data_IF_460176407755
#
_entry.id   IF_460176407755
#
_cell.length_a   1.000
_cell.length_b   1.000
_cell.length_c   1.000
_cell.angle_alpha   90.00
_cell.angle_beta   90.00
_cell.angle_gamma   90.00
#
_symmetry.space_group_name_H-M   'P 1'
#
loop_
_entity.id
_entity.type
_entity.pdbx_description
1 polymer ?
#
# COMPACT_ATOMS: atom_id res chain seq x y z
N UNK A 1 -10.25 43.32 -25.76
CA UNK A 1 -10.72 42.25 -24.51
C UNK A 1 -9.60 41.51 -24.21
N UNK A 2 -8.85 42.21 -23.46
CA UNK A 2 -7.40 41.58 -22.52
C UNK A 2 -7.26 40.73 -21.93
N UNK A 3 -6.82 39.60 -21.75
CA UNK A 3 -6.81 38.45 -20.88
C UNK A 3 -5.61 38.81 -19.74
N UNK A 4 -5.71 39.38 -18.62
CA UNK A 4 -4.27 39.47 -17.61
C UNK A 4 -4.79 37.92 -17.56
N UNK A 5 -3.22 37.27 -17.76
CA UNK A 5 -2.50 36.33 -17.15
C UNK A 5 -2.16 36.31 -15.24
N UNK A 6 -2.95 35.47 -14.49
CA UNK A 6 -2.54 35.54 -13.06
C UNK A 6 -1.28 34.73 -13.23
N UNK A 7 -0.23 35.22 -12.62
CA UNK A 7 1.18 34.59 -12.12
C UNK A 7 0.96 34.16 -10.78
N UNK A 8 1.07 32.45 -11.02
CA UNK A 8 1.20 31.49 -9.71
C UNK A 8 2.44 32.19 -8.86
N UNK A 9 2.59 32.00 -7.45
CA UNK A 9 3.87 32.46 -6.63
C UNK A 9 4.10 30.41 -6.40
N UNK A 10 5.53 30.38 -6.86
CA UNK A 10 6.37 28.98 -6.42
C UNK A 10 6.84 29.21 -4.68
N UNK A 11 5.78 28.00 -3.83
CA UNK A 11 5.90 28.31 -2.47
C UNK A 11 5.80 27.13 -2.12
N UNK A 12 6.35 25.45 -2.60
CA UNK A 12 7.20 25.25 -1.30
C UNK A 12 8.30 24.72 -1.48
N UNK A 13 8.99 24.66 -2.49
CA UNK A 13 10.49 24.30 -3.16
C UNK A 13 11.25 24.44 -2.33
N UNK A 14 11.31 25.47 -1.74
CA UNK A 14 12.85 25.73 -0.80
C UNK A 14 12.99 25.32 1.03
N UNK A 15 11.96 24.63 1.32
CA UNK A 15 11.82 23.79 2.13
C UNK A 15 13.07 22.43 2.59
N UNK A 16 12.72 21.74 0.66
CA UNK A 16 13.16 20.35 0.16
C UNK A 16 14.56 20.24 0.42
N UNK A 17 14.41 21.68 -0.39
CA UNK A 17 16.33 21.83 -0.81
C UNK A 17 17.49 22.19 0.52
N UNK A 18 16.96 22.08 1.29
CA UNK A 18 17.68 22.85 2.99
C UNK A 18 17.93 21.28 3.02
N UNK A 19 17.19 20.53 2.94
CA UNK A 19 17.04 19.14 3.86
C UNK A 19 18.27 18.24 2.73
N UNK A 20 18.64 18.31 1.46
CA UNK A 20 19.12 17.51 0.43
C UNK A 20 20.60 18.14 0.48
N UNK A 21 20.80 19.36 1.05
CA UNK A 21 22.19 19.65 0.89
C UNK A 21 23.15 19.66 1.98
N UNK A 22 22.86 18.76 2.73
CA UNK A 22 23.28 18.75 4.39
C UNK A 22 24.70 17.38 4.27
N UNK A 23 24.78 16.91 3.57
CA UNK A 23 26.15 15.59 3.34
C UNK A 23 26.66 16.16 2.49
N UNK A 24 27.01 17.29 1.89
CA UNK A 24 28.31 17.35 1.47
C UNK A 24 29.35 18.37 2.13
N UNK A 25 28.54 19.28 2.89
CA UNK A 25 29.54 20.19 3.97
C UNK A 25 30.50 19.42 5.15
N UNK A 26 30.16 18.20 5.23
CA UNK A 26 30.95 17.26 5.92
C UNK A 26 32.58 17.33 5.72
N UNK A 27 33.07 17.86 4.71
CA UNK A 27 34.94 17.69 4.73
C UNK A 27 35.38 19.39 4.63
N UNK A 28 35.25 19.92 5.41
CA UNK A 28 35.49 21.35 5.51
C UNK A 28 36.21 21.58 7.17
N UNK A 29 37.53 21.52 7.26
CA UNK A 29 37.97 21.86 8.23
C UNK A 29 37.65 22.73 9.51
N UNK A 30 38.13 22.13 10.89
CA UNK A 30 38.22 22.56 11.73
C UNK A 30 38.02 23.81 12.52
N UNK A 31 37.07 24.95 12.03
CA UNK A 31 36.48 26.49 12.28
C UNK A 31 35.61 26.63 12.14
N UNK A 32 34.51 26.50 12.02
CA UNK A 32 32.81 26.51 11.57
C UNK A 32 32.09 26.39 12.62
N UNK A 33 32.31 28.11 13.15
CA UNK A 33 31.44 28.41 14.48
C UNK A 33 29.87 28.78 13.72
N UNK A 34 29.70 28.16 13.12
CA UNK A 34 27.82 28.97 12.25
C UNK A 34 27.11 27.82 13.06
N UNK A 35 25.48 28.14 13.38
CA UNK A 35 24.53 27.86 13.71
C UNK A 35 24.65 26.00 13.48
N UNK A 36 24.74 25.26 14.65
CA UNK A 36 24.79 23.70 13.95
C UNK A 36 23.02 23.23 14.75
N UNK A 37 22.64 22.94 13.78
CA UNK A 37 21.23 22.25 14.01
C UNK A 37 21.28 20.85 14.78
N UNK A 38 21.14 20.88 15.86
CA UNK A 38 21.48 19.50 16.63
C UNK A 38 20.50 19.04 16.55
N UNK A 39 19.74 17.92 16.08
CA UNK A 39 18.97 17.59 16.46
C UNK A 39 18.58 16.56 17.81
N UNK A 40 17.90 16.48 18.76
CA UNK A 40 18.13 15.48 19.68
C UNK A 40 17.20 14.46 19.30
N UNK A 41 17.70 13.84 18.40
CA UNK A 41 17.23 12.41 17.72
C UNK A 41 18.57 11.01 18.10
N UNK A 42 18.18 10.38 17.79
CA UNK A 42 19.38 9.09 17.83
C UNK A 42 19.90 8.58 16.19
N UNK A 43 18.68 8.82 15.47
CA UNK A 43 18.85 8.29 14.42
C UNK A 43 17.77 9.04 13.19
N UNK A 44 18.21 8.94 12.22
CA UNK A 44 16.88 9.42 10.98
C UNK A 44 17.91 8.56 9.69
N UNK A 45 16.63 7.65 9.51
CA UNK A 45 16.66 6.90 8.19
C UNK A 45 15.96 7.64 6.84
N UNK A 46 16.53 7.71 5.67
CA UNK A 46 16.06 8.52 4.75
C UNK A 46 15.73 7.05 3.52
N UNK A 47 14.77 6.93 3.27
CA UNK A 47 14.68 6.03 1.90
C UNK A 47 13.84 6.95 0.53
N UNK A 48 14.04 6.77 -0.35
CA UNK A 48 13.23 7.06 -1.60
C UNK A 48 13.07 6.01 -2.22
N UNK A 49 12.29 6.17 -3.42
CA UNK A 49 11.67 5.48 -4.58
C UNK A 49 10.81 6.04 -5.35
N UNK A 50 11.28 5.52 -6.68
CA UNK A 50 10.79 6.24 -8.27
C UNK A 50 10.19 4.52 -8.84
N UNK A 51 9.13 5.20 -9.49
CA UNK A 51 8.28 3.86 -9.97
C UNK A 51 7.86 4.45 -11.44
N UNK A 52 8.63 4.20 -12.61
CA UNK A 52 7.81 4.27 -13.57
C UNK A 52 6.98 3.12 -14.29
N UNK A 53 5.73 3.70 -14.94
CA UNK A 53 5.20 2.29 -15.14
C UNK A 53 4.95 2.99 -16.98
N UNK A 54 4.69 1.92 -17.47
CA UNK A 54 4.55 1.64 -18.73
C UNK A 54 3.13 0.59 -19.18
N UNK A 55 2.05 1.50 -19.79
CA UNK A 55 1.05 0.20 -19.69
C UNK A 55 -0.08 0.58 -20.82
N UNK A 56 -0.53 -0.33 -21.29
CA UNK A 56 -1.13 -1.07 -22.20
C UNK A 56 -2.94 -0.88 -21.81
N UNK A 57 -4.14 -0.99 -22.49
CA UNK A 57 -5.15 -0.66 -22.23
C UNK A 57 -6.19 -1.59 -23.74
N UNK A 58 -6.80 -2.99 -23.56
CA UNK A 58 -7.96 -3.01 -24.49
C UNK A 58 -8.85 -2.33 -24.80
N UNK A 59 -9.19 -1.21 -23.74
CA UNK A 59 -10.66 -0.88 -23.32
C UNK A 59 -10.54 0.81 -24.04
N UNK A 60 -9.40 1.48 -23.67
CA UNK A 60 -9.20 2.78 -23.97
C UNK A 60 -8.06 2.73 -25.37
N UNK A 61 -9.35 2.86 -26.64
CA UNK A 61 -9.25 3.09 -27.57
C UNK A 61 -8.51 4.71 -28.28
N UNK A 62 -8.55 5.64 -27.37
CA UNK A 62 -8.41 6.99 -27.52
C UNK A 62 -6.51 6.63 -27.00
N UNK A 63 -6.53 6.33 -26.07
CA UNK A 63 -4.94 6.33 -25.72
C UNK A 63 -5.01 4.60 -25.20
N UNK A 64 -4.51 3.87 -26.29
CA UNK A 64 -4.22 2.00 -25.60
C UNK A 64 -2.90 2.16 -25.22
N UNK A 65 -2.03 3.00 -25.05
CA UNK A 65 -0.76 2.75 -24.31
C UNK A 65 -0.59 4.36 -23.59
N UNK A 66 0.12 4.20 -22.43
CA UNK A 66 0.46 5.45 -21.40
C UNK A 66 1.94 5.04 -20.82
N UNK A 67 2.58 6.00 -20.55
CA UNK A 67 3.83 6.56 -19.44
C UNK A 67 3.35 6.92 -18.21
N UNK A 68 3.65 6.69 -17.00
CA UNK A 68 3.25 7.20 -15.96
C UNK A 68 4.27 6.98 -14.87
N UNK A 69 4.74 8.15 -14.36
CA UNK A 69 5.58 7.91 -12.99
C UNK A 69 4.21 7.71 -12.18
N UNK A 70 4.15 6.06 -12.05
CA UNK A 70 3.49 5.88 -11.13
C UNK A 70 3.38 6.09 -9.02
N UNK A 71 4.62 6.14 -8.66
CA UNK A 71 4.85 6.69 -7.52
C UNK A 71 6.35 7.28 -7.26
N UNK A 72 6.42 8.61 -6.41
CA UNK A 72 7.47 9.38 -5.54
C UNK A 72 7.29 9.68 -4.65
N UNK A 73 8.00 7.82 -3.78
CA UNK A 73 8.26 8.71 -2.28
C UNK A 73 9.46 8.86 -1.79
N UNK A 74 9.18 9.85 -1.26
CA UNK A 74 10.47 9.73 0.43
C UNK A 74 9.65 9.75 1.56
N UNK A 75 10.41 9.17 2.27
CA UNK A 75 10.46 8.96 3.61
C UNK A 75 11.49 8.77 4.62
N UNK A 76 10.88 9.69 5.63
CA UNK A 76 11.65 9.74 7.07
C UNK A 76 11.73 8.64 8.11
N UNK A 77 12.37 8.12 8.40
CA UNK A 77 12.04 7.17 9.78
C UNK A 77 12.91 7.99 10.73
N UNK A 78 12.51 8.69 12.23
CA UNK A 78 13.02 8.89 12.98
C UNK A 78 13.31 7.82 14.10
N UNK A 79 13.85 7.76 15.12
CA UNK A 79 14.37 7.51 16.29
C UNK A 79 14.50 8.42 17.16
N UNK A 80 14.00 9.23 18.24
CA UNK A 80 13.95 9.87 18.74
C UNK A 80 15.18 9.27 20.14
N UNK A 81 14.73 8.17 20.69
CA UNK A 81 15.25 7.37 21.31
C UNK A 81 14.52 6.60 21.30
N UNK A 82 15.23 5.34 21.96
CA UNK A 82 14.74 4.00 22.33
C UNK A 82 12.82 3.74 22.57
N UNK A 83 12.30 4.46 22.83
CA UNK A 83 11.01 4.69 23.53
C UNK A 83 10.22 5.59 22.51
N UNK A 84 10.32 6.41 22.07
CA UNK A 84 9.85 7.48 20.86
C UNK A 84 10.59 7.06 19.37
N UNK A 85 9.65 7.09 18.73
CA UNK A 85 9.90 7.38 16.76
C UNK A 85 8.88 7.78 16.56
N UNK A 86 9.23 7.88 15.00
CA UNK A 86 7.84 7.59 13.95
C UNK A 86 8.45 8.10 12.51
N UNK A 87 7.50 8.06 11.37
CA UNK A 87 7.67 7.98 10.02
C UNK A 87 7.01 8.77 9.61
N UNK A 88 7.39 9.79 8.91
CA UNK A 88 7.20 10.54 7.86
C UNK A 88 7.39 10.04 6.31
N UNK A 89 5.89 9.96 5.02
CA UNK A 89 6.24 9.29 4.01
C UNK A 89 5.38 10.13 3.20
N UNK A 90 5.90 10.91 1.98
CA UNK A 90 5.04 11.42 0.91
C UNK A 90 4.82 10.68 -0.45
N UNK A 91 4.29 11.20 -1.01
CA UNK A 91 4.25 10.52 -2.71
C UNK A 91 3.94 11.84 -3.44
N UNK A 92 4.58 12.15 -4.45
CA UNK A 92 4.98 13.05 -5.20
C UNK A 92 4.84 12.79 -6.85
N UNK A 93 4.03 11.55 -6.53
CA UNK A 93 3.73 11.53 -8.32
C UNK A 93 2.82 12.00 -8.93
N UNK A 94 1.62 12.66 -8.25
CA UNK A 94 0.89 13.40 -8.82
C UNK A 94 1.00 15.02 -8.83
N UNK A 95 -0.35 15.36 -9.41
CA UNK A 95 -0.09 17.44 -9.49
C UNK A 95 0.07 17.47 -7.85
N UNK A 96 0.15 16.80 -7.04
CA UNK A 96 -0.15 17.05 -5.53
C UNK A 96 0.85 16.66 -4.86
N UNK A 97 1.36 16.89 -3.73
CA UNK A 97 2.25 15.82 -2.87
C UNK A 97 1.15 15.41 -1.80
N UNK A 98 1.24 14.28 -1.77
CA UNK A 98 0.49 13.56 -0.55
C UNK A 98 0.98 12.92 0.43
N UNK A 99 0.42 12.87 1.71
CA UNK A 99 0.93 11.98 3.01
C UNK A 99 0.27 10.69 2.78
N UNK A 100 1.40 9.92 2.83
CA UNK A 100 1.15 8.30 3.21
C UNK A 100 1.03 7.97 4.49
N UNK A 101 2.17 8.13 4.96
CA UNK A 101 2.40 7.73 6.99
C UNK A 101 2.99 8.88 7.22
N UNK A 102 2.11 9.32 8.17
CA UNK A 102 2.75 10.29 9.23
C UNK A 102 2.26 9.91 10.70
N UNK A 103 3.35 9.31 11.70
CA UNK A 103 2.66 8.55 13.02
C UNK A 103 4.01 8.84 13.37
N UNK A 104 3.69 9.46 14.79
CA UNK A 104 4.39 8.76 15.90
C UNK A 104 3.91 7.51 16.96
N UNK A 105 5.58 6.68 16.76
CA UNK A 105 5.16 5.32 17.66
C UNK A 105 5.78 5.67 19.29
N UNK A 106 5.31 5.25 19.93
CA UNK A 106 5.68 5.14 21.15
C UNK A 106 6.37 3.48 21.57
N UNK A 107 7.32 2.63 21.87
CA UNK A 107 7.62 1.57 21.65
C UNK A 107 7.89 1.06 23.38
N UNK A 108 6.79 1.02 23.97
CA UNK A 108 6.98 0.35 26.04
C UNK A 108 7.73 -0.86 25.78
N UNK A 109 7.29 -1.78 25.03
CA UNK A 109 7.87 -3.18 24.72
C UNK A 109 8.20 -3.52 23.45
N UNK A 110 8.59 -4.72 23.29
CA UNK A 110 8.08 -5.75 21.61
C UNK A 110 6.66 -6.08 21.33
N UNK A 111 6.06 -6.40 22.94
CA UNK A 111 4.77 -6.75 23.18
C UNK A 111 4.02 -5.30 23.49
N UNK A 112 4.34 -4.11 23.25
CA UNK A 112 3.33 -3.01 23.67
C UNK A 112 3.97 -2.20 22.68
N UNK A 113 3.28 -1.55 21.32
CA UNK A 113 3.79 -0.35 21.04
C UNK A 113 2.39 0.52 20.90
N UNK A 114 2.60 1.57 20.62
CA UNK A 114 1.18 2.97 20.60
C UNK A 114 1.62 3.41 18.88
N UNK A 115 0.87 3.54 18.56
CA UNK A 115 1.37 4.18 17.12
C UNK A 115 -0.16 5.20 17.10
N UNK A 116 0.45 6.48 16.71
CA UNK A 116 -0.66 7.50 16.44
C UNK A 116 -0.81 8.19 15.36
N UNK A 117 -1.73 8.54 14.60
CA UNK A 117 -1.31 9.23 13.00
C UNK A 117 -1.73 8.84 11.88
N UNK A 118 -1.44 8.79 10.70
CA UNK A 118 -1.93 8.22 9.60
C UNK A 118 -1.14 6.87 9.13
N UNK A 119 -1.80 5.95 9.18
CA UNK A 119 -0.62 4.61 8.91
C UNK A 119 -2.17 3.88 8.36
N UNK A 120 -1.26 2.84 7.74
CA UNK A 120 -2.34 1.64 7.17
C UNK A 120 -3.18 0.97 8.68
N UNK A 121 -4.49 0.55 8.28
CA UNK A 121 -5.06 0.00 9.08
C UNK A 121 -4.97 -1.47 9.23
N UNK A 122 -5.00 -2.30 10.21
CA UNK A 122 -4.31 -3.98 10.54
C UNK A 122 -5.59 -4.66 9.43
N UNK A 123 -5.43 -4.30 8.63
CA UNK A 123 -6.65 -5.29 7.86
C UNK A 123 -5.91 -5.37 6.59
N UNK A 124 -6.11 -6.54 5.98
CA UNK A 124 -5.27 -7.23 4.31
C UNK A 124 -3.85 -7.34 4.17
N UNK A 125 -3.46 -8.61 4.61
CA UNK A 125 -1.73 -8.87 4.10
C UNK A 125 -1.60 -7.65 3.10
N UNK A 126 -2.27 -8.25 1.59
CA UNK A 126 -1.97 -7.51 0.44
C UNK A 126 -1.54 -5.66 0.40
N UNK A 127 -2.90 -5.23 1.53
CA UNK A 127 -2.59 -3.61 1.61
C UNK A 127 -1.34 -3.57 2.65
N UNK A 128 -1.13 -4.29 3.52
CA UNK A 128 -0.19 -3.81 4.84
C UNK A 128 1.34 -4.31 3.84
N UNK A 129 1.39 -5.34 2.59
CA UNK A 129 2.64 -5.18 2.09
C UNK A 129 3.08 -4.23 1.45
N UNK A 130 4.27 -3.47 1.45
CA UNK A 130 4.99 -2.45 1.09
C UNK A 130 5.11 -3.20 -0.51
N UNK A 131 4.90 -1.73 -1.04
CA UNK A 131 4.51 -1.15 -2.66
C UNK A 131 6.04 -1.81 -3.10
N UNK A 132 7.12 -2.37 -2.53
CA UNK A 132 9.07 -2.54 -3.03
C UNK A 132 8.52 -3.88 -2.87
N UNK A 133 7.73 -4.92 -2.07
CA UNK A 133 7.54 -5.81 -2.17
C UNK A 133 6.98 -6.81 -2.82
N UNK A 134 5.45 -6.64 -3.06
CA UNK A 134 4.56 -7.00 -4.06
C UNK A 134 5.13 -7.93 -4.90
N UNK A 135 4.98 -8.93 -5.47
CA UNK A 135 4.82 -9.79 -6.43
C UNK A 135 4.57 -8.98 -7.95
N UNK A 136 3.47 -8.53 -7.70
CA UNK A 136 2.91 -8.21 -9.22
C UNK A 136 3.41 -6.61 -9.62
N UNK A 137 3.08 -5.59 -10.19
CA UNK A 137 3.21 -4.68 -9.65
C UNK A 137 2.62 -3.39 -9.82
N UNK A 138 1.29 -3.92 -9.06
CA UNK A 138 0.14 -3.14 -8.64
C UNK A 138 -0.68 -4.58 -7.76
N UNK A 139 -1.50 -4.10 -6.51
CA UNK A 139 -2.16 -4.77 -6.03
C UNK A 139 -3.64 -5.52 -6.54
N UNK A 140 -3.98 -4.56 -7.45
CA UNK A 140 -5.63 -4.86 -7.98
C UNK A 140 -5.23 -4.79 -9.04
N UNK A 141 -6.33 -4.76 -10.03
CA UNK A 141 -6.74 -4.53 -11.46
C UNK A 141 -6.17 -3.02 -11.59
N UNK A 142 -5.47 -2.77 -12.46
CA UNK A 142 -5.13 -1.60 -13.08
C UNK A 142 -5.40 -1.43 -14.29
N UNK A 143 -6.84 -1.15 -15.28
CA UNK A 143 -6.52 -1.00 -16.50
C UNK A 143 -7.04 0.22 -16.74
N UNK A 144 -6.84 0.89 -17.95
CA UNK A 144 -7.30 2.18 -17.55
C UNK A 144 -8.57 2.20 -19.06
N UNK A 145 -9.23 3.65 -18.13
CA UNK A 145 -10.98 3.23 -19.21
C UNK A 145 -11.93 2.30 -18.55
N UNK A 146 -10.92 1.40 -17.55
CA UNK A 146 -12.09 0.74 -16.36
C UNK A 146 -12.11 0.46 -15.35
N UNK A 147 -12.95 0.00 -14.43
CA UNK A 147 -12.72 -0.22 -12.72
C UNK A 147 -12.93 -1.57 -12.23
N UNK A 148 -11.91 -2.52 -12.71
CA UNK A 148 -12.14 -3.97 -12.17
C UNK A 148 -12.32 -3.54 -10.81
N UNK A 149 -12.98 -4.45 -10.23
CA UNK A 149 -13.27 -4.85 -8.36
C UNK A 149 -12.95 -6.20 -8.33
N UNK A 150 -11.56 -6.40 -8.65
CA UNK A 150 -10.73 -7.60 -7.97
C UNK A 150 -10.63 -7.45 -6.21
N UNK A 151 -9.89 -8.77 -5.93
CA UNK A 151 -9.72 -8.63 -4.24
C UNK A 151 -9.66 -7.55 -4.00
N UNK A 152 -8.48 -6.65 -3.85
CA UNK A 152 -7.70 -5.68 -3.57
C UNK A 152 -8.86 -4.24 -4.00
N UNK A 153 -9.46 -4.01 -5.19
CA UNK A 153 -10.07 -2.98 -5.42
C UNK A 153 -11.16 -3.13 -4.94
N UNK A 154 -11.93 -4.19 -4.73
CA UNK A 154 -12.95 -4.28 -3.89
C UNK A 154 -13.40 -3.75 -2.24
N UNK A 155 -12.11 -4.20 -1.42
CA UNK A 155 -11.79 -3.75 0.15
C UNK A 155 -10.76 -2.42 0.11
N UNK A 156 -10.49 -2.05 -0.51
CA UNK A 156 -9.93 -0.95 -0.68
C UNK A 156 -11.29 0.45 -0.84
N UNK A 157 -11.93 -0.07 -2.34
CA UNK A 157 -13.09 0.50 -2.48
C UNK A 157 -14.28 1.19 -1.68
N UNK A 158 -14.28 -0.09 -0.57
CA UNK A 158 -15.09 -0.22 0.66
C UNK A 158 -14.67 0.69 1.50
N UNK A 159 -12.94 1.07 2.11
CA UNK A 159 -12.59 1.14 2.68
C UNK A 159 -11.87 0.88 4.16
N UNK A 160 -12.31 -0.67 4.20
CA UNK A 160 -12.27 -1.87 4.73
C UNK A 160 -10.42 -1.61 5.05
N UNK A 161 -9.62 -1.51 4.06
CA UNK A 161 -8.31 -1.39 4.16
C UNK A 161 -7.64 0.52 3.91
N UNK A 162 -6.64 0.55 3.75
CA UNK A 162 -5.40 1.83 3.16
C UNK A 162 -5.55 2.35 4.95
N UNK A 163 -4.73 3.60 4.23
CA UNK A 163 -4.11 4.59 5.44
C UNK A 163 -5.09 5.24 6.04
N UNK A 164 -5.39 5.65 7.33
CA UNK A 164 -6.21 6.24 7.98
C UNK A 164 -5.45 6.95 9.31
N UNK A 165 -6.31 8.61 9.99
CA UNK A 165 -5.44 8.90 10.83
C UNK A 165 -6.41 8.35 12.08
N UNK A 166 -5.48 7.90 13.32
CA UNK A 166 -6.14 7.04 13.82
C UNK A 166 -5.21 6.80 15.16
N UNK A 167 -4.73 5.56 16.42
CA UNK A 167 -4.48 5.32 17.40
C UNK A 167 -4.64 3.67 17.27
N UNK A 168 -3.76 3.27 16.88
CA UNK A 168 -3.38 1.74 16.70
C UNK A 168 -2.44 1.12 18.76
N UNK A 169 -2.94 0.14 18.81
CA UNK A 169 -1.90 -1.05 20.00
C UNK A 169 -1.64 -1.98 19.08
N UNK A 170 -0.13 -1.79 18.93
CA UNK A 170 0.19 -3.21 18.29
C UNK A 170 1.34 -4.08 19.03
N UNK A 171 1.42 -5.28 18.85
CA UNK A 171 2.97 -6.00 19.54
C UNK A 171 3.34 -7.19 18.98
N UNK A 172 4.45 -7.74 19.18
CA UNK A 172 5.08 -8.67 19.28
C UNK A 172 5.21 -9.83 20.41
N UNK A 173 4.92 -9.77 21.56
CA UNK A 173 5.96 -10.15 22.61
C UNK A 173 6.83 -10.99 22.55
N UNK A 174 8.03 -11.03 23.09
CA UNK A 174 8.86 -11.79 23.04
C UNK A 174 9.19 -13.24 23.74
N UNK A 175 8.90 -13.88 23.20
CA UNK A 175 8.53 -15.57 23.68
C UNK A 175 7.42 -15.96 23.17
N UNK A 176 6.54 -15.12 22.57
CA UNK A 176 5.29 -15.18 22.60
C UNK A 176 4.98 -16.61 21.49
N UNK A 177 3.92 -17.93 22.07
CA UNK A 177 4.11 -19.44 21.09
C UNK A 177 3.61 -19.24 19.65
N UNK A 178 3.79 -19.59 18.97
CA UNK A 178 4.28 -19.32 17.94
C UNK A 178 4.25 -18.01 16.69
N UNK A 179 5.09 -17.37 17.82
CA UNK A 179 5.53 -15.87 17.28
C UNK A 179 4.37 -14.73 16.86
N UNK A 180 3.40 -15.29 18.25
CA UNK A 180 2.41 -14.28 17.86
C UNK A 180 2.35 -12.48 17.76
N UNK A 181 1.66 -11.70 17.13
CA UNK A 181 1.67 -10.71 16.83
C UNK A 181 0.03 -10.11 16.66
N UNK A 182 -0.27 -9.02 17.00
CA UNK A 182 -1.29 -8.28 16.81
C UNK A 182 -1.02 -6.96 16.74
N UNK A 183 -2.68 -6.42 16.08
CA UNK A 183 -2.99 -4.69 15.87
C UNK A 183 -4.04 -4.80 16.38
N UNK A 184 -4.64 -3.64 16.74
CA UNK A 184 -5.67 -3.14 17.13
C UNK A 184 -5.63 -1.81 16.98
N UNK A 185 -6.93 -1.10 16.27
CA UNK A 185 -7.00 0.37 15.89
C UNK A 185 -8.25 0.72 16.13
N UNK A 186 -8.41 2.39 16.20
CA UNK A 186 -9.65 3.03 15.97
C UNK A 186 -9.09 3.78 14.71
N UNK A 187 -9.82 4.48 13.92
CA UNK A 187 -9.77 5.59 12.86
C UNK A 187 -10.92 6.18 12.52
N UNK A 188 -10.61 7.65 12.03
CA UNK A 188 -11.39 8.76 11.87
C UNK A 188 -12.35 8.54 10.50
N UNK A 189 -12.05 7.70 9.65
CA UNK A 189 -12.12 7.30 8.11
C UNK A 189 -11.34 8.18 7.23
N UNK A 190 -11.89 8.12 5.73
CA UNK A 190 -11.09 8.65 5.28
C UNK A 190 -10.14 10.26 5.57
N UNK A 191 -9.41 10.81 5.19
CA UNK A 191 -9.14 12.16 5.12
C UNK A 191 -9.63 12.40 4.43
N UNK A 192 -11.03 13.70 3.87
CA UNK A 192 -11.57 14.39 3.22
C UNK A 192 -12.90 14.24 3.32
N UNK A 193 -13.26 13.52 3.98
CA UNK A 193 -15.03 13.05 4.56
C UNK A 193 -15.32 14.61 4.30
N UNK A 194 -16.26 15.18 4.19
CA UNK A 194 -17.35 16.44 4.75
C UNK A 194 -17.76 16.28 6.23
N UNK A 195 -17.30 16.81 6.62
CA UNK A 195 -17.75 16.98 8.32
C UNK A 195 -19.17 17.55 8.57
N UNK A 196 -19.59 16.17 8.20
CA UNK A 196 -21.35 16.60 8.69
C UNK A 196 -21.20 15.73 10.08
N UNK A 197 -22.08 16.06 10.87
CA UNK A 197 -22.51 15.60 12.72
C UNK A 197 -21.89 14.51 13.23
N UNK A 198 -21.74 13.43 11.49
CA UNK A 198 -21.23 12.38 12.39
C UNK A 198 -19.63 12.16 11.72
N UNK A 199 -18.94 11.89 11.98
CA UNK A 199 -17.50 11.89 11.41
C UNK A 199 -17.82 9.78 11.17
N UNK A 200 -17.59 9.09 10.10
CA UNK A 200 -17.38 7.92 9.95
C UNK A 200 -16.30 7.70 11.29
N UNK A 201 -16.45 6.38 11.69
CA UNK A 201 -15.62 5.73 12.73
C UNK A 201 -15.58 4.33 12.19
N UNK A 202 -13.78 3.90 12.14
CA UNK A 202 -13.22 2.99 11.80
C UNK A 202 -12.41 2.55 12.92
N UNK A 203 -12.82 0.46 12.88
CA UNK A 203 -12.20 -0.26 13.88
C UNK A 203 -11.69 -1.20 13.10
N UNK A 204 -10.01 -1.43 13.47
CA UNK A 204 -9.35 -2.68 12.84
C UNK A 204 -8.89 -3.63 13.78
N UNK A 205 -8.97 -4.77 13.42
CA UNK A 205 -7.89 -5.96 14.47
C UNK A 205 -7.32 -6.83 13.52
N UNK A 206 -5.93 -7.63 13.94
CA UNK A 206 -5.22 -7.98 13.56
C UNK A 206 -4.67 -8.62 14.17
N UNK A 207 -4.76 -10.63 14.01
CA UNK A 207 -3.46 -11.56 14.90
C UNK A 207 -2.78 -12.01 14.13
N UNK A 208 -1.91 -12.53 14.29
CA UNK A 208 -1.01 -13.28 13.43
C UNK A 208 0.11 -14.65 13.89
N UNK A 209 0.30 -15.41 13.60
CA UNK A 209 0.92 -16.10 14.22
C UNK A 209 2.28 -17.08 13.16
N UNK A 210 3.64 -17.06 13.37
CA UNK A 210 4.21 -17.97 12.35
C UNK A 210 5.09 -19.06 13.42
N UNK A 211 4.09 -20.47 13.00
CA UNK A 211 4.35 -21.61 13.54
C UNK A 211 5.56 -22.40 13.09
N UNK A 212 6.07 -22.05 11.93
CA UNK A 212 7.43 -22.37 11.59
C UNK A 212 8.17 -21.06 10.95
N UNK A 213 9.34 -21.35 10.42
CA UNK A 213 10.01 -20.22 9.90
C UNK A 213 9.84 -19.88 8.50
N UNK A 214 9.47 -18.57 8.09
CA UNK A 214 8.70 -18.33 7.13
C UNK A 214 7.53 -18.92 6.20
N UNK A 215 6.86 -19.12 7.59
CA UNK A 215 5.49 -19.53 7.50
C UNK A 215 4.66 -18.59 8.80
N UNK A 216 3.92 -17.75 8.04
CA UNK A 216 2.73 -17.08 9.14
C UNK A 216 1.46 -16.73 8.21
N UNK A 217 0.31 -16.86 9.45
CA UNK A 217 -1.32 -17.02 9.18
C UNK A 217 -1.49 -15.71 9.73
N UNK A 218 -2.51 -15.02 9.08
CA UNK A 218 -3.13 -13.90 9.54
C UNK A 218 -4.76 -14.20 9.73
N UNK A 219 -5.30 -13.63 10.82
CA UNK A 219 -6.73 -13.40 10.78
C UNK A 219 -7.13 -12.10 10.78
N UNK A 220 -7.83 -11.00 10.60
CA UNK A 220 -8.15 -9.72 10.75
C UNK A 220 -9.56 -9.39 10.56
N UNK A 221 -10.10 -8.64 11.21
CA UNK A 221 -11.30 -7.84 11.47
C UNK A 221 -11.62 -6.52 11.45
N UNK A 222 -12.50 -5.92 10.25
CA UNK A 222 -12.70 -4.66 9.87
C UNK A 222 -14.23 -4.30 9.94
N UNK A 223 -14.53 -2.87 10.83
CA UNK A 223 -15.58 -2.37 10.39
C UNK A 223 -15.33 -1.18 10.30
N UNK A 224 -16.66 -0.09 9.42
CA UNK A 224 -16.52 0.84 9.43
C UNK A 224 -17.96 1.62 9.29
N UNK A 225 -18.40 2.95 9.39
CA UNK A 225 -19.71 3.60 9.35
C UNK A 225 -19.74 4.05 7.73
N UNK A 226 -20.78 3.88 7.08
CA UNK A 226 -20.84 4.44 5.94
C UNK A 226 -22.55 4.83 5.67
N UNK A 227 -22.32 5.18 4.93
CA UNK A 227 -24.55 5.77 4.29
C UNK A 227 -24.61 4.66 3.02
N UNK A 228 -25.57 4.68 2.49
CA UNK A 228 -25.74 4.14 1.27
C UNK A 228 -26.51 4.79 0.14
N UNK A 229 -27.06 5.72 0.80
CA UNK A 229 -27.32 6.99 0.18
C UNK A 229 -27.05 8.68 0.59
N UNK A 230 -26.83 9.61 0.74
CA UNK A 230 -26.88 10.65 1.04
C UNK A 230 -28.06 11.18 1.38
N UNK A 231 -28.08 11.27 3.06
CA UNK A 231 -29.23 11.45 3.60
C UNK A 231 -29.62 10.45 4.38
N UNK A 232 -29.15 9.15 4.20
CA UNK A 232 -29.83 7.66 4.88
C UNK A 232 -28.77 8.01 6.52
N UNK A 233 -29.68 7.52 7.38
CA UNK A 233 -28.90 6.63 8.75
C UNK A 233 -27.09 6.10 8.29
N UNK A 234 -26.40 6.74 9.66
CA UNK A 234 -25.07 5.82 9.33
C UNK A 234 -25.56 4.26 9.70
N UNK A 235 -24.87 3.31 8.46
CA UNK A 235 -24.94 1.86 9.18
C UNK A 235 -23.66 1.03 9.43
N UNK A 236 -23.20 0.31 10.18
CA UNK A 236 -22.19 -0.40 10.15
C UNK A 236 -21.68 -1.77 9.37
N UNK A 237 -20.49 -1.59 8.78
CA UNK A 237 -20.31 -2.37 8.00
C UNK A 237 -19.36 -3.64 8.79
N UNK A 238 -19.03 -4.70 8.41
CA UNK A 238 -18.08 -5.76 8.76
C UNK A 238 -17.03 -6.01 8.15
N UNK A 239 -16.04 -6.40 7.55
CA UNK A 239 -15.37 -7.37 6.83
C UNK A 239 -14.27 -8.78 7.88
N UNK A 240 -14.24 -9.70 7.61
CA UNK A 240 -12.70 -10.39 7.97
C UNK A 240 -12.23 -11.17 6.82
N UNK A 241 -11.49 -11.46 7.51
CA UNK A 241 -10.18 -11.42 6.52
C UNK A 241 -9.00 -12.89 6.65
N UNK A 242 -8.60 -13.88 6.44
CA UNK A 242 -7.94 -14.47 6.90
C UNK A 242 -6.83 -14.77 5.39
N UNK A 243 -5.46 -14.66 5.93
CA UNK A 243 -4.12 -15.04 5.49
C UNK A 243 -3.00 -15.74 5.52
N UNK A 244 -2.50 -16.14 4.71
CA UNK A 244 -0.92 -16.82 4.91
C UNK A 244 -0.02 -16.23 3.68
N UNK A 245 1.00 -16.84 4.50
CA UNK A 245 2.69 -16.28 3.50
C UNK A 245 3.24 -17.21 3.77
N UNK A 246 3.85 -17.51 2.71
CA UNK A 246 4.68 -19.01 2.75
C UNK A 246 6.51 -17.90 1.82
N UNK A 247 7.62 -17.98 2.63
CA UNK A 247 8.72 -17.41 1.97
C UNK A 247 9.28 -16.11 2.16
N UNK A 248 10.27 -15.80 2.11
CA UNK A 248 10.73 -14.04 2.54
C UNK A 248 10.50 -13.68 1.77
N UNK A 249 11.11 -12.10 1.04
CA UNK A 249 10.83 -11.34 0.27
C UNK A 249 12.29 -11.47 0.20
N UNK A 250 12.56 -11.00 -1.38
CA UNK A 250 14.17 -11.20 -1.43
C UNK A 250 15.40 -12.12 -0.98
N UNK A 251 14.69 -13.23 -0.58
CA UNK A 251 15.35 -13.85 -0.59
C UNK A 251 14.86 -15.39 -1.97
N UNK A 252 16.58 -16.05 -1.99
CA UNK A 252 15.96 -17.30 -2.90
C UNK A 252 14.91 -18.30 -2.64
N UNK A 253 13.87 -18.84 -3.90
CA UNK A 253 13.28 -19.67 -3.61
C UNK A 253 11.51 -19.36 -4.06
N UNK A 254 10.57 -20.01 -3.30
CA UNK A 254 8.97 -20.11 -2.98
C UNK A 254 8.75 -19.08 -2.10
N UNK A 255 7.83 -18.28 -3.56
CA UNK A 255 7.28 -17.00 -2.22
C UNK A 255 5.93 -17.10 -2.66
N UNK A 256 5.05 -17.69 -1.30
CA UNK A 256 3.34 -17.77 -1.37
C UNK A 256 3.00 -16.96 -0.60
N UNK A 257 1.64 -16.21 -1.21
CA UNK A 257 0.96 -14.83 -0.57
C UNK A 257 -0.51 -15.60 -1.08
N UNK A 258 -1.19 -15.64 0.02
CA UNK A 258 -2.95 -15.93 0.20
C UNK A 258 -3.50 -15.11 1.00
N UNK A 259 -4.81 -14.43 0.45
CA UNK A 259 -5.83 -13.75 1.33
C UNK A 259 -7.22 -14.06 0.74
N UNK A 260 -8.02 -14.24 1.63
CA UNK A 260 -9.47 -14.63 1.71
C UNK A 260 -10.11 -13.44 2.69
N UNK A 261 -10.91 -12.85 1.94
CA UNK A 261 -12.00 -11.42 2.58
C UNK A 261 -13.46 -11.67 2.48
N UNK A 262 -14.39 -11.28 3.36
CA UNK A 262 -15.65 -11.35 2.90
C UNK A 262 -16.26 -10.63 3.84
N UNK A 263 -17.39 -9.49 3.62
CA UNK A 263 -18.30 -8.69 4.46
C UNK A 263 -19.46 -8.28 3.89
N UNK A 264 -19.77 -7.12 4.61
CA UNK A 264 -20.62 -6.38 3.68
C UNK A 264 -20.23 -5.40 2.88
N UNK A 265 -20.71 -5.20 1.83
CA UNK A 265 -20.75 -4.42 0.30
C UNK A 265 -20.85 -2.91 0.42
N UNK A 266 -21.99 -2.70 1.67
CA UNK A 266 -22.38 -1.20 1.49
C UNK A 266 -23.13 -0.41 1.04
N UNK A 267 -24.36 -1.03 -0.09
CA UNK A 267 -25.11 -1.05 -0.44
C UNK A 267 -26.49 -0.73 0.02
N UNK A 268 -27.32 -0.30 -0.85
CA UNK A 268 -28.71 0.06 -0.26
C UNK A 268 -29.28 -1.66 -0.21
N UNK A 269 -28.74 -2.36 -0.58
CA UNK A 269 -29.59 -3.71 -0.51
C UNK A 269 -28.97 -4.69 0.04
N UNK A 270 -28.23 -4.13 1.23
CA UNK A 270 -27.68 -4.89 2.02
C UNK A 270 -26.45 -6.35 1.37
N UNK A 271 -26.19 -5.96 0.07
CA UNK A 271 -25.47 -6.99 0.05
C UNK A 271 -23.79 -7.32 0.38
N UNK A 272 -23.42 -8.39 0.56
CA UNK A 272 -22.50 -9.54 0.74
C UNK A 272 -21.38 -9.48 -0.62
N UNK A 273 -20.12 -9.70 0.22
CA UNK A 273 -18.96 -9.67 -0.67
C UNK A 273 -18.55 -10.83 -0.77
N UNK A 274 -17.64 -11.90 -1.35
CA UNK A 274 -16.75 -12.54 -1.21
C UNK A 274 -15.41 -12.20 -2.56
N UNK A 275 -14.11 -12.13 -1.67
CA UNK A 275 -12.69 -12.04 -2.35
C UNK A 275 -11.73 -12.95 -2.08
N UNK A 276 -10.66 -13.12 -2.84
CA UNK A 276 -9.63 -13.68 -2.23
C UNK A 276 -8.68 -13.34 -3.64
N UNK A 277 -7.26 -13.51 -3.00
CA UNK A 277 -6.32 -13.02 -3.90
C UNK A 277 -4.86 -14.13 -3.55
N UNK A 278 -4.42 -14.61 -4.18
CA UNK A 278 -2.72 -15.36 -4.40
C UNK A 278 -1.81 -14.80 -5.60
N UNK A 279 -0.86 -14.98 -4.66
CA UNK A 279 0.56 -14.86 -4.98
C UNK A 279 1.44 -15.60 -4.94
N UNK A 280 1.69 -16.31 -6.61
CA UNK A 280 2.80 -17.52 -6.42
C UNK A 280 4.63 -16.42 -7.44
N UNK A 281 5.65 -16.29 -6.41
CA UNK A 281 6.46 -16.32 -7.07
C UNK A 281 8.03 -17.58 -6.66
N UNK A 282 8.83 -17.39 -7.68
CA UNK A 282 9.85 -18.55 -7.54
C UNK A 282 11.02 -17.06 -7.74
N UNK A 283 12.33 -16.84 -6.55
CA UNK A 283 13.15 -16.13 -6.92
C UNK A 283 14.56 -17.12 -7.25
N UNK A 284 14.92 -16.91 -8.45
CA UNK A 284 16.25 -17.39 -8.41
C UNK A 284 17.21 -17.09 -7.24
N UNK A 285 18.44 -18.07 -6.62
CA UNK A 285 19.69 -17.53 -6.33
C UNK A 285 20.17 -16.68 -7.41
N UNK A 286 21.37 -15.94 -6.95
CA UNK A 286 22.13 -14.64 -7.36
C UNK A 286 22.58 -15.29 -8.72
N UNK A 287 22.56 -14.63 -9.57
CA UNK A 287 23.03 -14.88 -11.41
C UNK A 287 24.62 -14.34 -11.67
N UNK A 288 24.25 -13.05 -10.90
CA UNK A 288 25.77 -12.08 -11.68
C UNK A 288 25.48 -11.16 -11.11
N UNK A 289 26.91 -10.38 -11.02
CA UNK A 289 26.95 -9.08 -10.32
C UNK A 289 25.69 -7.77 -10.87
N UNK A 290 25.30 -8.03 -12.01
CA UNK A 290 23.92 -6.68 -12.73
C UNK A 290 23.21 -7.43 -12.25
N UNK A 291 22.51 -8.84 -12.83
CA UNK A 291 21.55 -8.95 -12.14
C UNK A 291 21.49 -9.83 -11.54
N UNK A 292 20.91 -9.82 -10.14
CA UNK A 292 20.78 -10.42 -8.76
C UNK A 292 20.10 -11.76 -8.57
N UNK A 293 18.70 -11.64 -9.37
CA UNK A 293 17.92 -12.79 -9.35
C UNK A 293 16.84 -12.06 -10.53
N UNK A 294 16.01 -13.45 -11.19
CA UNK A 294 14.63 -13.22 -12.09
C UNK A 294 13.84 -14.14 -10.90
N UNK A 295 12.57 -13.58 -11.32
CA UNK A 295 11.49 -13.99 -10.15
C UNK A 295 10.07 -14.01 -10.88
N UNK A 296 10.03 -15.39 -12.04
CA UNK A 296 8.83 -15.41 -12.21
C UNK A 296 7.52 -15.14 -11.41
N UNK A 297 6.72 -14.87 -11.68
CA UNK A 297 5.44 -14.43 -10.76
C UNK A 297 4.12 -14.99 -11.67
N UNK A 298 2.91 -15.16 -10.41
CA UNK A 298 1.93 -15.28 -10.78
C UNK A 298 0.65 -14.97 -9.90
N UNK A 299 -0.32 -14.09 -10.14
CA UNK A 299 -0.98 -13.48 -9.53
C UNK A 299 -2.60 -14.01 -10.05
N UNK A 300 -3.65 -14.83 -8.89
CA UNK A 300 -4.73 -15.21 -9.14
C UNK A 300 -5.36 -13.89 -8.31
N UNK A 301 -6.83 -13.24 -8.31
CA UNK A 301 -7.58 -12.48 -7.83
C UNK A 301 -9.05 -12.81 -8.36
N UNK A 302 -9.70 -12.66 -7.12
CA UNK A 302 -11.11 -12.65 -7.17
C UNK A 302 -12.26 -11.71 -6.64
N UNK A 303 -12.97 -10.95 -7.31
CA UNK A 303 -14.33 -10.06 -6.73
C UNK A 303 -15.13 -11.10 -6.82
N UNK A 304 -16.01 -11.23 -5.77
CA UNK A 304 -17.47 -11.24 -6.23
C UNK A 304 -18.45 -10.68 -5.24
N UNK A 305 -19.72 -10.20 -5.49
CA UNK A 305 -20.91 -9.33 -4.85
C UNK A 305 -21.95 -10.65 -4.79
N UNK A 306 -22.65 -10.49 -4.07
CA UNK A 306 -23.98 -11.53 -3.73
C UNK A 306 -24.92 -11.07 -5.09
N UNK A 307 -26.02 -11.91 -5.54
CA UNK A 307 -27.18 -11.64 -6.56
C UNK A 307 -27.22 -10.00 -7.13
N UNK A 308 -27.42 -9.41 -8.12
CA UNK A 308 -27.17 -7.61 -8.52
C UNK A 308 -25.74 -7.34 -8.46
N UNK A 309 -24.73 -8.63 -8.27
CA UNK A 309 -23.34 -7.81 -8.75
C UNK A 309 -23.25 -6.44 -9.76
N UNK A 310 -22.31 -5.57 -9.41
CA UNK A 310 -21.98 -4.97 -10.26
C UNK A 310 -21.49 -5.27 -11.63
N UNK A 311 -21.44 -5.24 -12.83
CA UNK A 311 -20.69 -5.60 -14.04
C UNK A 311 -19.41 -5.69 -14.36
N UNK A 312 -18.55 -4.68 -13.50
CA UNK A 312 -17.20 -4.72 -12.98
C UNK A 312 -16.13 -6.21 -11.93
N UNK A 313 -17.35 -6.57 -11.20
CA UNK A 313 -16.60 -7.87 -10.36
C UNK A 313 -16.58 -8.99 -11.06
N UNK A 314 -15.13 -9.51 -11.08
CA UNK A 314 -15.08 -10.82 -11.60
C UNK A 314 -13.34 -11.47 -11.23
N UNK A 315 -12.75 -11.82 -12.43
CA UNK A 315 -11.40 -12.69 -12.19
C UNK A 315 -10.24 -12.15 -12.55
N UNK A 316 -9.39 -11.53 -11.80
CA UNK A 316 -7.91 -11.14 -12.35
C UNK A 316 -6.84 -11.89 -12.55
N UNK A 317 -6.08 -12.45 -13.98
CA UNK A 317 -4.77 -13.25 -14.09
C UNK A 317 -3.92 -12.34 -14.27
N UNK A 318 -2.81 -12.52 -13.44
CA UNK A 318 -1.64 -12.03 -13.66
C UNK A 318 -0.20 -13.20 -14.34
N UNK A 319 -0.14 -13.07 -15.24
CA UNK A 319 1.48 -13.90 -15.41
C UNK A 319 2.53 -12.70 -15.25
N UNK A 320 3.84 -12.77 -14.90
CA UNK A 320 4.70 -11.83 -14.36
C UNK A 320 6.24 -12.16 -14.76
N UNK A 321 6.90 -11.24 -14.61
CA UNK A 321 8.37 -11.71 -14.29
C UNK A 321 9.14 -10.59 -13.83
N UNK A 322 10.09 -10.79 -12.50
CA UNK A 322 10.83 -9.39 -12.05
C UNK A 322 12.14 -9.90 -12.54
N UNK A 323 12.67 -8.42 -12.84
CA UNK A 323 14.26 -8.71 -12.61
C UNK A 323 15.23 -7.34 -11.64
N UNK A 324 15.61 -8.54 -10.52
CA UNK A 324 16.45 -7.90 -10.21
C UNK A 324 17.75 -7.60 -9.81
N UNK A 325 18.24 -6.09 -9.90
CA UNK A 325 19.53 -5.28 -9.99
C UNK A 325 20.25 -5.24 -8.49
N UNK A 326 19.77 -5.67 -7.44
CA UNK A 326 20.06 -5.17 -6.40
C UNK A 326 19.39 -4.34 -5.11
N UNK A 327 19.56 -4.93 -3.81
CA UNK A 327 18.48 -4.51 -3.18
C UNK A 327 16.84 -4.71 -3.41
N UNK A 328 16.15 -3.47 -3.72
CA UNK A 328 14.79 -3.02 -3.49
C UNK A 328 14.33 -3.01 -5.43
N UNK A 329 15.78 -2.43 -6.44
CA UNK A 329 15.60 -2.09 -7.37
C UNK A 329 15.39 -3.11 -8.38
N UNK A 330 14.22 -3.06 -9.34
CA UNK A 330 13.66 -4.20 -10.08
C UNK A 330 13.50 -3.49 -11.53
N UNK A 331 12.96 -4.32 -12.51
CA UNK A 331 12.37 -3.94 -14.07
C UNK A 331 11.34 -5.41 -13.67
N UNK A 332 10.10 -4.87 -14.27
CA UNK A 332 8.83 -6.22 -13.82
C UNK A 332 8.16 -5.62 -14.76
N UNK A 333 7.48 -7.13 -15.47
CA UNK A 333 7.40 -6.81 -16.86
C UNK A 333 5.37 -7.94 -16.26
N UNK A 334 4.30 -7.25 -16.59
CA UNK A 334 2.75 -8.21 -15.70
C UNK A 334 1.97 -8.28 -17.39
N UNK A 335 1.41 -9.36 -17.44
CA UNK A 335 0.18 -9.09 -18.42
C UNK A 335 -1.29 -9.32 -17.51
N UNK A 336 -1.99 -8.40 -17.00
CA UNK A 336 -3.50 -8.60 -16.73
C UNK A 336 -4.55 -8.90 -17.54
N UNK A 337 -4.92 -10.26 -17.43
CA UNK A 337 -6.23 -10.66 -18.17
C UNK A 337 -7.35 -10.33 -17.12
N UNK A 338 -8.27 -9.62 -17.34
CA UNK A 338 -9.63 -9.78 -16.64
C UNK A 338 -10.55 -10.03 -17.09
N UNK A 339 -11.47 -11.09 -16.48
CA UNK A 339 -12.20 -12.34 -16.87
C UNK A 339 -13.79 -11.68 -16.20
N UNK A 340 -14.45 -10.72 -16.57
CA UNK A 340 -15.55 -10.01 -16.34
C UNK A 340 -16.89 -11.16 -15.90
N UNK A 341 -17.27 -10.91 -14.15
CA UNK A 341 -18.81 -12.32 -14.02
C UNK A 341 -19.63 -11.82 -15.20
N UNK A 342 -19.89 -11.14 -15.50
CA UNK A 342 -21.07 -11.11 -16.68
C UNK A 342 -21.07 -11.18 -17.66
N UNK A 343 -21.71 -12.38 -18.34
CA UNK A 343 -21.05 -12.78 -19.40
C UNK A 343 -21.58 -11.90 -20.96
N UNK A 344 -22.15 -10.47 -20.59
CA UNK A 344 -22.13 -9.95 -21.68
C UNK A 344 -20.59 -8.80 -21.73
N UNK A 345 -19.83 -8.65 -20.83
CA UNK A 345 -19.03 -7.63 -20.92
C UNK A 345 -17.68 -8.29 -21.54
N UNK A 346 -16.64 -8.28 -22.22
CA UNK A 346 -15.19 -7.85 -23.04
C UNK A 346 -14.56 -8.77 -21.96
N UNK A 347 -13.59 -9.43 -22.12
CA UNK A 347 -12.32 -9.96 -21.43
C UNK A 347 -11.36 -8.72 -21.76
N UNK A 348 -10.80 -8.16 -20.82
CA UNK A 348 -9.86 -6.90 -20.48
C UNK A 348 -8.19 -7.49 -20.37
N UNK A 349 -7.72 -6.59 -21.00
CA UNK A 349 -5.79 -6.91 -21.51
C UNK A 349 -5.11 -5.87 -21.18
N UNK A 350 -4.43 -5.84 -20.11
CA UNK A 350 -2.94 -4.92 -20.05
C UNK A 350 -1.78 -5.04 -19.82
N UNK A 351 -1.11 -5.01 -20.71
CA UNK A 351 0.38 -5.15 -20.80
C UNK A 351 1.44 -4.20 -19.86
N UNK A 352 1.44 -4.60 -19.01
CA UNK A 352 2.26 -3.38 -18.19
C UNK A 352 4.17 -3.76 -17.61
N UNK A 353 4.88 -2.75 -17.93
CA UNK A 353 6.56 -2.84 -17.95
C UNK A 353 6.69 -1.26 -17.13
N UNK A 354 7.50 -1.92 -15.55
CA UNK A 354 7.70 -1.07 -14.55
C UNK A 354 9.28 -0.88 -14.35
N UNK A 355 9.95 0.11 -14.12
CA UNK A 355 11.42 0.42 -13.72
C UNK A 355 11.08 1.06 -12.33
N UNK A 356 12.10 0.31 -11.26
CA UNK A 356 11.33 0.82 -9.45
C UNK A 356 13.03 1.02 -9.33
N UNK A 357 13.30 2.25 -8.88
CA UNK A 357 14.25 2.52 -8.11
C UNK A 357 13.88 2.90 -6.82
N UNK A 358 14.96 2.19 -5.37
CA UNK A 358 14.39 2.44 -4.42
C UNK A 358 15.98 2.39 -3.29
N UNK A 359 15.97 3.12 -2.78
CA UNK A 359 17.69 3.43 -1.78
C UNK A 359 17.16 3.92 -0.45
#
# INVERSE_FOLDING_TARGET
MRIRSARSAPLPALLLAAALAAPAAAQSSANDSGPRLRLPVEEIALGARVQTLFSTSSVDSVQPADVTIRRVYLEASVKVNAFVGGKLQMDFAGDRAVVRDAYLRLNVSPGLQLLAGNAYKPFSLIALTSDTRILPIERGALIRGAAPLDEYNLLSGLQYTERDLGLQVLGSPTGAPLGFGYAVGAFRGPLGGSVGDQSPVSLAARATVEPLQALRFGAAWSSRDFRARSGDALQRGHAFELDAEYGDYGVPGLHLVGELATGDFSSADERRFTAAQAWLGYRTPRLSRALHAVEPTFRLSVGDVDAGAPANVGTLLTPGVGLYFGGLNRVSLNYDVWLPKADENDTLHSAKLMFQLAF
#
